data_IF_171271460356
#
_entry.id   IF_171271460356
#
_cell.length_a   1.000
_cell.length_b   1.000
_cell.length_c   1.000
_cell.angle_alpha   90.00
_cell.angle_beta   90.00
_cell.angle_gamma   90.00
#
_symmetry.space_group_name_H-M   'P 1'
#
loop_
_entity.id
_entity.type
_entity.pdbx_description
1 polymer ?
#
# COMPACT_ATOMS: atom_id res chain seq x y z
N UNK A 1 26.66 8.98 -12.62
CA UNK A 1 25.73 8.07 -12.64
C UNK A 1 24.39 8.57 -12.75
N UNK A 2 23.39 8.68 -13.43
CA UNK A 2 21.99 9.63 -13.47
C UNK A 2 21.48 8.46 -12.45
N UNK A 3 21.29 9.94 -11.66
CA UNK A 3 20.10 9.82 -10.42
C UNK A 3 18.80 9.17 -10.89
N UNK A 4 18.54 8.10 -11.36
CA UNK A 4 17.13 7.78 -11.25
C UNK A 4 16.13 7.71 -10.69
N UNK A 5 15.40 9.21 -10.67
CA UNK A 5 14.28 9.47 -9.62
C UNK A 5 13.88 8.40 -9.83
N UNK A 6 13.48 7.51 -9.20
CA UNK A 6 12.85 6.09 -9.15
C UNK A 6 11.17 7.31 -9.07
N UNK A 7 10.80 7.30 -10.19
CA UNK A 7 9.61 7.56 -10.61
C UNK A 7 8.21 7.00 -10.45
N UNK A 8 7.84 6.76 -9.55
CA UNK A 8 6.41 5.91 -9.45
C UNK A 8 6.01 5.86 -8.11
N UNK A 9 4.92 4.73 -7.70
CA UNK A 9 4.77 4.85 -6.72
C UNK A 9 4.89 3.73 -5.77
N UNK A 10 5.44 3.42 -4.41
CA UNK A 10 5.53 2.22 -3.61
C UNK A 10 4.46 1.87 -2.98
N UNK A 11 4.12 0.56 -2.40
CA UNK A 11 3.43 0.38 -1.60
C UNK A 11 4.10 0.06 -0.23
N UNK A 12 3.55 0.78 1.15
CA UNK A 12 4.63 0.50 2.03
C UNK A 12 3.27 -0.17 3.37
N UNK A 13 3.97 -0.90 3.83
CA UNK A 13 3.43 -2.22 5.00
C UNK A 13 3.95 -1.08 6.05
N UNK A 14 3.25 -0.96 7.64
CA UNK A 14 3.83 -0.71 8.80
C UNK A 14 4.61 -1.92 9.96
N UNK A 15 5.32 -1.75 9.73
CA UNK A 15 5.84 -2.92 10.91
C UNK A 15 6.56 -2.49 12.04
N UNK A 16 5.86 -2.84 13.32
CA UNK A 16 6.06 -2.76 14.74
C UNK A 16 8.21 -2.59 15.17
N UNK A 17 8.69 -2.76 13.99
CA UNK A 17 10.73 -3.26 14.37
C UNK A 17 11.30 -2.44 13.50
N UNK A 18 10.54 -2.26 12.14
CA UNK A 18 11.00 -1.57 10.90
C UNK A 18 10.00 -0.39 10.62
N UNK A 19 9.27 -0.01 10.72
CA UNK A 19 8.42 1.12 10.59
C UNK A 19 7.84 0.74 9.23
N UNK A 20 7.69 1.96 8.38
CA UNK A 20 7.13 1.79 6.98
C UNK A 20 8.26 0.86 6.02
N UNK A 21 7.93 -0.09 5.72
CA UNK A 21 8.70 -1.11 4.94
C UNK A 21 7.67 -1.28 3.21
N UNK A 22 9.07 -1.47 2.21
CA UNK A 22 8.03 -1.76 1.28
C UNK A 22 7.29 -3.08 1.23
N UNK A 23 5.86 -2.98 0.79
CA UNK A 23 5.07 -4.44 0.78
C UNK A 23 5.68 -5.14 0.01
N UNK A 24 5.87 -4.83 -1.31
CA UNK A 24 6.47 -5.40 -2.40
C UNK A 24 7.85 -5.35 -2.81
N UNK A 25 8.13 -6.39 -3.06
CA UNK A 25 9.47 -6.40 -3.94
C UNK A 25 10.04 -7.13 -5.28
N UNK A 26 10.27 -6.66 -6.34
CA UNK A 26 10.59 -6.91 -7.85
C UNK A 26 11.24 -8.55 -7.45
N UNK A 27 12.20 -8.94 -8.66
CA UNK A 27 12.35 -10.27 -8.56
C UNK A 27 14.11 -10.20 -8.16
N UNK A 28 14.52 -9.29 -8.43
CA UNK A 28 15.78 -9.07 -7.63
C UNK A 28 15.96 -8.53 -6.89
N UNK A 29 14.80 -8.36 -5.61
CA UNK A 29 14.42 -8.14 -4.26
C UNK A 29 14.72 -6.43 -4.19
N UNK A 30 14.54 -5.39 -4.95
CA UNK A 30 14.55 -4.10 -4.87
C UNK A 30 13.16 -4.08 -4.81
N UNK A 31 12.45 -2.63 -3.95
CA UNK A 31 11.44 -2.27 -4.27
C UNK A 31 10.34 -2.27 -5.56
N UNK A 32 9.62 -2.81 -5.03
CA UNK A 32 8.58 -2.74 -6.28
C UNK A 32 7.92 -1.08 -6.23
N UNK A 33 8.15 -1.10 -7.84
CA UNK A 33 7.54 0.58 -8.20
C UNK A 33 6.03 0.61 -9.33
N UNK A 34 5.17 1.10 -9.17
CA UNK A 34 4.29 1.29 -9.90
C UNK A 34 4.37 2.46 -10.19
N UNK A 35 3.87 2.48 -11.70
CA UNK A 35 3.66 3.50 -12.83
C UNK A 35 2.76 5.35 -12.36
N UNK A 36 1.39 4.37 -11.82
CA UNK A 36 0.77 5.62 -11.26
C UNK A 36 0.27 5.22 -9.47
N UNK A 37 -0.64 5.99 -9.19
CA UNK A 37 -1.10 5.72 -7.97
C UNK A 37 -2.34 4.71 -8.01
N UNK A 38 -3.23 4.89 -9.15
CA UNK A 38 -4.30 4.19 -9.76
C UNK A 38 -3.73 2.40 -9.80
N UNK A 39 -2.45 2.38 -10.27
CA UNK A 39 -1.92 0.97 -10.48
C UNK A 39 -1.92 0.38 -9.01
N UNK A 40 -0.98 1.21 -7.86
CA UNK A 40 -0.84 0.75 -6.71
C UNK A 40 -1.97 0.48 -5.64
N UNK A 41 -3.13 1.01 -6.32
CA UNK A 41 -4.36 1.06 -5.43
C UNK A 41 -4.85 0.24 -5.94
N UNK A 42 -4.64 -0.58 -7.19
CA UNK A 42 -5.16 -1.67 -7.89
C UNK A 42 -4.94 -3.21 -7.31
N UNK A 43 -3.57 -3.09 -7.02
CA UNK A 43 -2.69 -4.15 -6.32
C UNK A 43 -3.48 -3.90 -5.18
N UNK A 44 -3.41 -3.21 -4.05
CA UNK A 44 -4.08 -3.32 -2.91
C UNK A 44 -5.44 -3.77 -3.00
N UNK A 45 -6.18 -3.34 -3.91
CA UNK A 45 -7.50 -3.81 -3.85
C UNK A 45 -7.47 -5.40 -3.78
N UNK A 46 -6.44 -5.89 -5.10
CA UNK A 46 -6.80 -6.88 -5.33
C UNK A 46 -6.01 -8.34 -4.04
N UNK A 47 -5.14 -7.67 -3.32
CA UNK A 47 -4.48 -8.20 -2.05
C UNK A 47 -5.34 -8.32 -1.19
N UNK A 48 -6.63 -7.32 -1.03
CA UNK A 48 -7.64 -6.81 -0.08
C UNK A 48 -8.58 -8.09 -0.19
N UNK A 49 -9.12 -8.20 -1.48
CA UNK A 49 -9.86 -9.12 -2.17
C UNK A 49 -10.05 -10.15 -2.11
N UNK A 50 -8.60 -10.94 -2.45
CA UNK A 50 -7.71 -12.12 -1.73
C UNK A 50 -7.94 -12.89 -0.22
N UNK A 51 -7.66 -11.85 0.36
CA UNK A 51 -7.53 -11.57 2.22
C UNK A 51 -9.12 -12.59 2.51
N UNK A 52 -10.04 -11.37 2.02
CA UNK A 52 -11.10 -11.31 2.37
C UNK A 52 -11.81 -12.86 1.83
N UNK A 53 -11.36 -13.29 0.28
CA UNK A 53 -11.10 -14.15 0.01
C UNK A 53 -11.24 -15.44 0.90
N UNK A 54 -10.53 -15.39 0.91
CA UNK A 54 -9.81 -16.71 2.12
C UNK A 54 -10.05 -16.18 4.07
N UNK A 55 -10.45 -15.67 3.90
CA UNK A 55 -11.22 -15.21 5.55
C UNK A 55 -12.75 -15.83 5.85
N UNK A 56 -13.26 -15.93 4.12
CA UNK A 56 -14.93 -16.44 4.07
C UNK A 56 -14.31 -18.22 3.78
N UNK A 57 -13.17 -18.17 3.46
CA UNK A 57 -13.09 -19.75 3.11
C UNK A 57 -12.71 -20.36 4.71
N UNK A 58 -12.21 -19.63 5.81
CA UNK A 58 -12.06 -20.20 7.15
C UNK A 58 -9.98 -20.36 7.06
N UNK A 59 -9.86 -19.94 5.74
CA UNK A 59 -8.19 -20.54 5.11
C UNK A 59 -7.40 -18.99 6.08
N UNK A 60 -8.12 -17.60 6.49
CA UNK A 60 -7.26 -16.99 7.66
C UNK A 60 -8.24 -16.62 8.47
N UNK A 61 -7.16 -15.84 9.32
CA UNK A 61 -8.17 -15.19 10.99
C UNK A 61 -8.83 -14.08 10.15
N UNK A 62 -9.74 -13.02 11.06
CA UNK A 62 -10.22 -11.71 10.66
C UNK A 62 -9.11 -10.88 11.09
N UNK A 63 -8.03 -10.95 11.86
CA UNK A 63 -7.13 -10.53 12.83
C UNK A 63 -5.92 -10.28 12.00
N UNK A 64 -5.98 -11.12 11.14
CA UNK A 64 -4.54 -11.23 10.02
C UNK A 64 -4.59 -10.86 8.89
N UNK A 65 -4.11 -9.42 9.45
CA UNK A 65 -3.40 -8.64 8.03
C UNK A 65 -4.38 -7.32 7.77
N UNK A 66 -5.61 -7.09 7.84
CA UNK A 66 -7.11 -6.72 6.90
C UNK A 66 -6.57 -5.13 7.41
N UNK A 67 -5.78 -4.21 8.32
CA UNK A 67 -5.86 -3.50 9.07
C UNK A 67 -5.28 -2.29 7.36
N UNK A 68 -6.12 -1.81 6.53
CA UNK A 68 -5.45 -0.88 5.76
C UNK A 68 -4.60 0.33 6.18
N UNK A 69 -4.86 0.83 7.17
CA UNK A 69 -4.19 1.96 8.09
C UNK A 69 -2.44 1.72 8.32
N UNK A 70 -2.48 0.15 8.02
CA UNK A 70 -0.88 -0.12 8.04
C UNK A 70 -0.54 -0.22 6.56
N UNK A 71 -1.46 0.28 5.80
CA UNK A 71 -0.62 0.28 4.60
C UNK A 71 -0.72 2.27 4.18
N UNK A 72 0.04 2.46 3.18
CA UNK A 72 0.32 3.74 2.33
C UNK A 72 0.95 3.50 1.03
N UNK A 73 0.34 4.38 -0.03
CA UNK A 73 1.51 4.75 -0.93
C UNK A 73 2.12 6.22 -1.17
N UNK A 74 3.69 6.17 -1.11
CA UNK A 74 4.43 6.75 -1.21
C UNK A 74 4.57 7.05 -2.72
N UNK A 75 4.86 8.46 -3.40
CA UNK A 75 5.29 9.28 -4.62
C UNK A 75 7.09 9.09 -4.49
N UNK A 76 7.27 7.53 -5.09
CA UNK A 76 8.98 7.94 -5.06
C UNK A 76 9.88 9.30 -5.79
N UNK A 77 9.01 10.07 -6.51
CA UNK A 77 9.64 10.98 -7.28
C UNK A 77 9.62 12.48 -6.52
N UNK A 78 8.43 12.57 -5.31
CA UNK A 78 8.40 13.31 -4.59
C UNK A 78 8.32 13.49 -3.01
N UNK A 79 8.06 12.29 -2.54
CA UNK A 79 8.16 11.49 -0.87
C UNK A 79 6.55 12.15 -0.46
N UNK A 80 5.47 12.17 -1.75
CA UNK A 80 4.12 12.60 -1.37
C UNK A 80 3.73 11.20 -0.76
N UNK A 81 2.96 11.01 0.79
CA UNK A 81 2.02 10.18 0.81
C UNK A 81 0.66 10.19 0.81
N UNK A 82 0.10 8.93 0.15
CA UNK A 82 -0.94 8.90 -0.12
C UNK A 82 -1.85 7.71 1.23
N UNK A 83 -1.88 8.02 2.43
CA UNK A 83 -2.95 7.53 3.17
C UNK A 83 -4.30 6.62 2.56
N UNK A 84 -4.55 5.60 3.13
CA UNK A 84 -5.56 4.62 2.13
C UNK A 84 -6.81 4.75 3.29
N UNK A 85 -7.60 3.82 2.65
CA UNK A 85 -9.04 3.92 3.67
C UNK A 85 -9.95 2.59 3.03
N UNK A 86 -10.49 1.90 3.63
CA UNK A 86 -11.60 0.74 3.06
C UNK A 86 -12.83 0.95 3.51
N UNK A 87 -13.62 1.74 2.23
CA UNK A 87 -14.78 2.17 2.49
C UNK A 87 -15.44 1.18 1.45
N UNK A 88 -16.74 0.31 1.90
CA UNK A 88 -17.56 -0.42 1.95
C UNK A 88 -16.63 -1.58 0.83
N UNK A 89 -15.75 -1.97 1.35
CA UNK A 89 -15.00 -2.87 1.30
C UNK A 89 -13.94 -2.96 -0.34
N UNK A 90 -14.47 -1.41 -0.54
CA UNK A 90 -13.10 -1.11 -1.66
C UNK A 90 -11.66 -0.20 -1.04
N UNK A 91 -10.49 -0.37 -1.47
CA UNK A 91 -9.32 0.73 -0.98
C UNK A 91 -9.67 2.22 -1.65
N UNK A 92 -10.07 2.92 -0.76
CA UNK A 92 -9.57 4.43 -1.30
C UNK A 92 -8.81 5.14 -0.80
N UNK A 93 -8.07 6.52 -1.47
CA UNK A 93 -7.11 7.01 -1.50
C UNK A 93 -7.86 8.00 -0.32
N UNK A 94 -7.16 8.41 0.89
CA UNK A 94 -7.62 9.41 1.92
C UNK A 94 -7.39 10.70 0.98
N UNK A 95 -8.62 11.29 1.47
CA UNK A 95 -8.38 13.02 0.78
C UNK A 95 -7.18 13.18 1.84
N UNK A 96 -6.12 13.44 1.57
CA UNK A 96 -5.13 14.25 2.46
C UNK A 96 -5.29 14.78 3.46
N UNK A 97 -5.34 14.71 4.69
CA UNK A 97 -5.68 15.25 5.82
C UNK A 97 -5.40 16.79 6.02
N UNK A 98 -6.19 17.61 5.85
CA UNK A 98 -6.16 18.79 5.78
C UNK A 98 -5.50 19.07 7.13
N UNK A 99 -4.34 20.06 7.73
CA UNK A 99 -3.67 19.95 8.90
C UNK A 99 -4.88 20.72 9.31
N UNK A 100 -5.22 20.35 10.63
CA UNK A 100 -6.41 21.11 11.07
C UNK A 100 -5.39 22.15 11.86
N UNK A 101 -5.93 23.43 11.33
CA UNK A 101 -5.25 24.33 11.24
C UNK A 101 -5.02 25.40 13.05
#
# INVERSE_FOLDING_TARGET
>A
MPNMINTGYEILQYSVCDGWVNNLLDGEKNPYVFATLEEARAELQEEFDDWNAEIQAGDRAEDDGYDISTFQIKCAATGMLHELDLSEGKVVVSPAQTPAR
#
